data_IF_373574520975
#
_entry.id   IF_373574520975
#
_cell.length_a   1.000
_cell.length_b   1.000
_cell.length_c   1.000
_cell.angle_alpha   90.00
_cell.angle_beta   90.00
_cell.angle_gamma   90.00
#
_symmetry.space_group_name_H-M   'P 1'
#
loop_
_entity.id
_entity.type
_entity.pdbx_description
1 polymer ?
#
# COMPACT_ATOMS: atom_id res chain seq x y z
N UNK A 1 41.06 -8.23 13.42
CA UNK A 1 40.72 -7.64 11.93
C UNK A 1 39.81 -8.35 10.87
N UNK A 2 40.20 -9.88 10.95
CA UNK A 2 39.57 -10.69 9.66
C UNK A 2 37.97 -11.03 10.13
N UNK A 3 37.91 -10.52 11.58
CA UNK A 3 36.28 -11.07 12.44
C UNK A 3 35.49 -9.65 12.07
N UNK A 4 36.18 -8.78 11.85
CA UNK A 4 35.50 -7.34 11.66
C UNK A 4 34.73 -7.37 10.50
N UNK A 5 35.74 -7.53 9.81
CA UNK A 5 35.86 -7.13 8.04
C UNK A 5 34.53 -8.72 7.71
N UNK A 6 34.05 -9.71 8.18
CA UNK A 6 33.62 -10.77 8.16
C UNK A 6 31.94 -9.90 8.30
N UNK A 7 31.89 -9.57 10.20
CA UNK A 7 30.73 -8.76 10.71
C UNK A 7 30.05 -8.07 9.58
N UNK A 8 31.24 -7.08 9.26
CA UNK A 8 30.76 -5.74 8.14
C UNK A 8 29.96 -6.18 7.01
N UNK A 9 30.70 -7.40 6.20
CA UNK A 9 29.76 -8.15 4.69
C UNK A 9 28.51 -8.68 5.74
N UNK A 10 28.24 -9.40 6.62
CA UNK A 10 26.72 -10.26 6.97
C UNK A 10 25.93 -8.80 7.16
N UNK A 11 26.05 -7.64 7.85
CA UNK A 11 25.46 -7.17 7.63
C UNK A 11 24.76 -5.91 6.36
N UNK A 12 26.02 -6.08 5.46
CA UNK A 12 25.59 -5.62 4.06
C UNK A 12 24.96 -6.64 3.91
N UNK A 13 24.97 -8.02 3.45
CA UNK A 13 23.96 -8.72 3.36
C UNK A 13 22.39 -8.90 3.87
N UNK A 14 22.70 -8.38 5.16
CA UNK A 14 20.77 -8.52 5.54
C UNK A 14 19.84 -7.05 4.69
N UNK A 15 21.22 -6.11 4.89
CA UNK A 15 20.26 -4.59 3.93
C UNK A 15 19.89 -4.93 2.88
N UNK A 16 20.70 -5.88 2.10
CA UNK A 16 20.34 -6.45 0.73
C UNK A 16 18.76 -6.77 0.52
N UNK A 17 18.34 -7.15 1.81
CA UNK A 17 16.86 -8.61 1.81
C UNK A 17 16.14 -7.56 1.91
N UNK A 18 16.14 -6.21 2.46
CA UNK A 18 14.84 -5.25 2.32
C UNK A 18 14.26 -5.14 1.31
N UNK A 19 12.85 -5.59 1.78
CA UNK A 19 12.17 -4.99 0.48
C UNK A 19 11.83 -3.53 0.50
N UNK A 20 11.43 -3.16 -0.88
CA UNK A 20 11.57 -1.85 -1.32
C UNK A 20 9.81 -1.28 -1.01
N UNK A 21 9.60 -0.81 -0.02
CA UNK A 21 8.77 0.25 0.30
C UNK A 21 8.57 1.59 0.27
N UNK A 22 7.24 1.89 -0.83
CA UNK A 22 7.15 3.18 -1.13
C UNK A 22 5.97 3.81 -1.17
N UNK A 23 5.47 4.71 -0.59
CA UNK A 23 4.19 5.88 -0.74
C UNK A 23 3.91 5.32 -1.87
N UNK A 24 2.34 5.13 -1.53
CA UNK A 24 1.63 4.79 -3.07
C UNK A 24 0.23 5.98 -2.73
N UNK A 25 -0.32 6.71 -3.85
CA UNK A 25 -1.05 7.31 -3.80
C UNK A 25 -2.15 7.34 -4.58
N UNK A 26 -3.37 7.24 -4.16
CA UNK A 26 -4.37 6.58 -5.15
C UNK A 26 -5.95 7.32 -5.03
N UNK A 27 -6.57 7.15 -5.07
CA UNK A 27 -7.73 7.68 -5.20
C UNK A 27 -9.44 6.79 -5.43
N UNK A 28 -9.79 6.73 -3.95
CA UNK A 28 -11.07 5.78 -4.15
C UNK A 28 -12.60 6.44 -4.78
N UNK A 29 -12.80 5.72 -5.29
CA UNK A 29 -14.45 6.28 -6.34
C UNK A 29 -15.67 5.54 -6.25
N UNK A 30 -16.72 6.08 -6.11
CA UNK A 30 -18.14 5.08 -6.22
C UNK A 30 -18.03 4.28 -7.63
N UNK A 31 -18.10 2.92 -7.72
CA UNK A 31 -18.38 2.31 -8.94
C UNK A 31 -19.61 2.95 -9.85
N UNK A 32 -21.14 3.33 -8.93
CA UNK A 32 -21.97 3.77 -9.43
C UNK A 32 -22.02 4.82 -9.93
N UNK A 33 -21.43 6.09 -9.43
CA UNK A 33 -21.40 7.54 -9.82
C UNK A 33 -20.07 8.11 -9.86
N UNK A 34 -18.78 7.40 -9.97
CA UNK A 34 -18.06 7.98 -9.92
C UNK A 34 -17.01 9.09 -9.22
N UNK A 35 -18.42 8.94 -8.06
CA UNK A 35 -17.72 10.31 -6.66
C UNK A 35 -16.56 9.35 -5.93
N UNK A 36 -15.94 10.87 -5.71
CA UNK A 36 -15.14 10.49 -4.38
C UNK A 36 -15.46 9.64 -2.94
N UNK A 37 -15.54 8.72 -2.26
CA UNK A 37 -15.37 8.62 -1.26
C UNK A 37 -13.91 8.53 -0.13
N UNK A 38 -15.31 9.72 0.57
CA UNK A 38 -14.17 9.94 2.14
C UNK A 38 -14.69 8.86 2.98
N UNK A 39 -13.10 9.11 4.00
CA UNK A 39 -13.19 8.04 5.33
C UNK A 39 -13.32 6.39 4.64
N UNK A 40 -12.96 6.21 3.74
CA UNK A 40 -12.47 4.40 3.05
C UNK A 40 -11.46 4.65 3.83
N UNK A 41 -11.30 3.31 4.70
CA UNK A 41 -10.37 2.31 5.43
C UNK A 41 -9.63 1.75 4.08
N UNK A 42 -8.09 1.57 4.29
CA UNK A 42 -7.19 1.23 3.80
C UNK A 42 -6.50 0.46 5.18
N UNK A 43 -6.24 -1.21 4.69
CA UNK A 43 -4.63 -1.75 5.58
C UNK A 43 -3.94 -2.73 4.69
N UNK A 44 -2.88 -2.40 4.99
CA UNK A 44 -2.14 -3.02 4.15
C UNK A 44 -1.62 -3.99 5.19
N UNK A 45 -2.15 -5.69 4.66
CA UNK A 45 -2.63 -6.62 5.08
C UNK A 45 -0.81 -7.41 5.67
N UNK A 46 0.36 -7.02 4.95
CA UNK A 46 1.34 -7.52 4.56
C UNK A 46 1.97 -6.85 5.93
N UNK A 47 1.73 -5.37 6.20
CA UNK A 47 2.65 -5.02 7.35
C UNK A 47 2.09 -3.84 7.87
N UNK A 48 0.52 -4.57 8.21
CA UNK A 48 -0.23 -3.51 9.50
C UNK A 48 -0.05 -2.16 9.91
N UNK A 49 -0.20 -1.57 8.15
CA UNK A 49 -0.13 -0.22 8.11
C UNK A 49 -1.62 0.16 7.59
N UNK A 50 -2.33 1.37 8.20
CA UNK A 50 -3.63 1.93 7.87
C UNK A 50 -3.55 3.30 7.22
N UNK A 51 -4.74 3.33 6.65
CA UNK A 51 -5.21 4.85 6.07
C UNK A 51 -6.41 4.98 5.71
N UNK A 52 -6.91 6.37 5.59
CA UNK A 52 -8.44 6.49 5.86
C UNK A 52 -8.23 7.52 4.12
N UNK A 53 -9.40 7.70 3.24
CA UNK A 53 -9.02 8.54 2.40
C UNK A 53 -9.93 9.88 2.71
N UNK A 54 -9.33 11.11 2.02
CA UNK A 54 -9.83 12.80 2.32
C UNK A 54 -10.88 12.59 1.74
N UNK A 55 -11.55 13.98 1.42
CA UNK A 55 -12.75 14.41 0.83
C UNK A 55 -12.80 14.34 -0.65
N UNK A 56 -11.60 14.10 -0.78
CA UNK A 56 -11.42 13.86 -2.19
C UNK A 56 -11.46 12.40 -2.76
N UNK A 57 -11.18 11.91 -2.24
CA UNK A 57 -11.45 10.31 -2.03
C UNK A 57 -9.71 9.99 -2.50
N UNK A 58 -8.75 10.52 -1.95
CA UNK A 58 -7.50 10.37 -1.88
C UNK A 58 -6.59 9.39 -0.68
N UNK A 59 -5.79 9.02 -1.14
CA UNK A 59 -5.29 8.39 0.30
C UNK A 59 -3.70 7.94 -0.14
N UNK A 60 -3.17 8.00 0.97
CA UNK A 60 -1.38 7.90 0.28
C UNK A 60 -0.88 6.46 1.83
N UNK A 61 -0.30 5.44 1.56
CA UNK A 61 -0.38 4.11 2.21
C UNK A 61 1.42 3.45 1.89
N UNK A 62 1.91 3.20 2.72
CA UNK A 62 3.50 2.57 2.13
C UNK A 62 2.91 1.09 2.05
N UNK A 63 3.72 0.87 0.91
CA UNK A 63 3.58 -0.81 0.61
C UNK A 63 4.88 -1.02 -0.64
N UNK A 64 4.77 -2.03 -0.37
CA UNK A 64 5.77 -3.07 -1.81
C UNK A 64 5.02 -3.50 -2.80
N UNK A 65 5.63 -3.79 -4.18
CA UNK A 65 4.72 -4.88 -4.93
C UNK A 65 4.77 -5.86 -4.55
N UNK A 66 3.41 -6.83 -4.63
CA UNK A 66 2.73 -7.94 -4.25
C UNK A 66 2.43 -7.56 -2.61
N UNK A 67 2.68 -6.48 -2.13
CA UNK A 67 1.68 -6.29 -0.85
C UNK A 67 0.08 -6.72 -0.98
N UNK A 68 -0.85 -6.31 0.02
CA UNK A 68 -2.22 -6.65 -0.27
C UNK A 68 -2.71 -5.31 0.55
N UNK A 69 -3.80 -4.43 -0.39
CA UNK A 69 -4.76 -3.80 0.57
C UNK A 69 -5.64 -4.32 0.66
N UNK A 70 -6.32 -4.23 1.79
CA UNK A 70 -7.76 -4.36 2.14
C UNK A 70 -8.51 -3.21 2.09
N UNK A 71 -9.40 -2.40 1.47
CA UNK A 71 -10.24 -1.87 1.35
C UNK A 71 -11.65 -1.91 1.75
N UNK A 72 -11.94 -0.92 3.11
CA UNK A 72 -13.60 -0.79 3.67
C UNK A 72 -14.24 -0.11 3.96
N UNK A 73 -15.42 0.00 3.74
CA UNK A 73 -16.35 1.13 3.57
C UNK A 73 -17.70 1.14 4.03
N UNK A 74 -18.11 1.62 4.79
CA UNK A 74 -19.93 1.31 5.55
C UNK A 74 -20.58 1.08 4.57
N UNK A 75 -21.50 0.36 3.94
CA UNK A 75 -22.57 0.17 3.01
C UNK A 75 -21.85 -0.34 1.87
N UNK A 76 -20.54 -0.70 1.95
CA UNK A 76 -19.96 -1.39 0.13
C UNK A 76 -19.17 -2.33 0.43
N UNK A 77 -18.92 -3.19 -0.64
CA UNK A 77 -18.38 -4.67 -0.58
C UNK A 77 -17.33 -4.14 -0.13
N UNK A 78 -16.27 -4.79 0.44
CA UNK A 78 -14.73 -4.90 0.83
C UNK A 78 -14.03 -5.47 -0.51
N UNK A 79 -12.94 -5.17 -0.45
CA UNK A 79 -12.24 -5.80 -1.67
C UNK A 79 -10.70 -5.79 -1.48
N UNK A 80 -9.97 -6.23 -2.05
CA UNK A 80 -8.38 -6.41 -1.93
C UNK A 80 -7.56 -6.33 -3.12
N UNK A 81 -6.69 -5.63 -3.26
CA UNK A 81 -5.94 -5.43 -4.20
C UNK A 81 -4.63 -5.65 -4.28
N UNK A 82 -4.13 -6.15 -5.08
CA UNK A 82 -2.72 -6.67 -4.59
C UNK A 82 -1.82 -5.48 -5.30
N UNK A 83 -0.65 -4.81 -4.89
CA UNK A 83 -0.39 -3.83 -5.65
C UNK A 83 1.09 -4.38 -6.66
N UNK A 84 0.72 -3.78 -7.62
CA UNK A 84 1.56 -4.22 -8.75
C UNK A 84 2.16 -3.02 -9.67
N UNK A 85 3.03 -3.08 -10.00
CA UNK A 85 4.24 -2.10 -10.84
C UNK A 85 3.03 -1.11 -11.28
N UNK A 86 2.14 -1.46 -12.31
CA UNK A 86 1.31 -0.52 -13.03
C UNK A 86 0.33 0.37 -11.78
N UNK A 87 0.13 -0.38 -11.27
CA UNK A 87 -1.24 0.24 -9.57
C UNK A 87 -0.15 1.16 -8.99
N UNK A 88 1.32 1.35 -9.36
CA UNK A 88 1.97 2.17 -8.25
C UNK A 88 1.99 3.71 -9.25
N UNK A 89 1.50 3.33 -10.55
CA UNK A 89 1.34 4.35 -11.42
C UNK A 89 0.10 4.98 -11.69
N UNK A 90 -1.35 4.13 -11.03
CA UNK A 90 -2.45 4.68 -11.62
C UNK A 90 -3.17 3.88 -9.84
N UNK A 91 -2.94 4.55 -9.23
CA UNK A 91 -3.64 3.91 -7.94
C UNK A 91 -5.38 4.38 -7.22
N UNK A 92 -6.30 4.27 -8.47
CA UNK A 92 -7.43 4.74 -8.56
C UNK A 92 -8.01 3.64 -8.31
N UNK A 93 -9.01 3.56 -7.38
CA UNK A 93 -9.54 2.19 -7.08
C UNK A 93 -11.18 2.52 -7.02
N UNK A 94 -12.12 1.94 -8.07
CA UNK A 94 -13.71 1.84 -7.37
C UNK A 94 -14.60 0.77 -6.85
N UNK A 95 -15.24 1.42 -5.78
CA UNK A 95 -15.86 0.18 -5.20
C UNK A 95 -17.11 0.20 -5.55
N UNK A 96 -18.04 -0.85 -4.74
CA UNK A 96 -19.44 -1.16 -4.94
C UNK A 96 -19.96 -0.76 -3.64
#
# INVERSE_FOLDING_TARGET
MKKLILLLTLLASLAAWSQDVQPIDGKVLNSATDEPLENVNIVNLNSVRGATTNAEGEFKIRAAVNDTLYFSYLGFKSIRVRVTNDWLRFGDIKVK
#
